data_IF_565456824847
#
_entry.id   IF_565456824847
#
_cell.length_a   1.000
_cell.length_b   1.000
_cell.length_c   1.000
_cell.angle_alpha   90.00
_cell.angle_beta   90.00
_cell.angle_gamma   90.00
#
_symmetry.space_group_name_H-M   'P 1'
#
loop_
_entity.id
_entity.type
_entity.pdbx_description
1 polymer ?
#
# COMPACT_ATOMS: atom_id res chain seq x y z
N UNK A 1 37.49 3.68 -10.17
CA UNK A 1 37.37 2.57 -9.23
C UNK A 1 35.52 2.50 -9.00
N UNK A 2 34.96 1.76 -9.40
CA UNK A 2 33.57 2.29 -8.95
C UNK A 2 32.69 1.22 -7.72
N UNK A 3 32.80 2.49 -6.80
CA UNK A 3 32.14 1.80 -5.56
C UNK A 3 30.92 0.91 -5.84
N UNK A 4 31.39 -0.15 -5.34
CA UNK A 4 29.89 -1.36 -5.84
C UNK A 4 29.32 -0.85 -4.30
N UNK A 5 28.21 -0.59 -4.71
CA UNK A 5 26.96 -0.03 -3.71
C UNK A 5 26.36 -1.31 -3.35
N UNK A 6 26.69 -1.42 -2.06
CA UNK A 6 26.54 -2.80 -1.29
C UNK A 6 25.10 -3.08 -1.06
N UNK A 7 24.53 -3.82 -1.45
CA UNK A 7 22.91 -4.06 -1.39
C UNK A 7 22.57 -4.09 0.17
N UNK A 8 21.55 -3.52 0.26
CA UNK A 8 21.11 -3.53 1.74
C UNK A 8 20.29 -4.49 1.79
N UNK A 9 20.80 -5.91 2.53
CA UNK A 9 19.69 -7.36 2.69
C UNK A 9 18.58 -6.70 3.37
N UNK A 10 19.05 -6.10 4.39
CA UNK A 10 17.22 -5.28 5.39
C UNK A 10 16.50 -4.93 5.04
N UNK A 11 16.66 -3.85 3.82
CA UNK A 11 15.86 -3.22 2.62
C UNK A 11 15.41 -4.15 1.71
N UNK A 12 15.69 -4.89 1.20
CA UNK A 12 15.05 -6.17 0.22
C UNK A 12 14.39 -7.33 0.93
N UNK A 13 14.85 -7.67 2.24
CA UNK A 13 14.14 -8.92 3.00
C UNK A 13 12.62 -8.04 3.92
N UNK A 14 12.51 -7.09 4.17
CA UNK A 14 11.37 -6.04 4.83
C UNK A 14 10.56 -5.65 3.22
N UNK A 15 10.60 -5.29 2.05
CA UNK A 15 10.10 -4.85 1.37
C UNK A 15 9.67 -6.25 0.42
N UNK A 16 10.04 -7.27 0.33
CA UNK A 16 9.79 -8.78 -0.02
C UNK A 16 8.80 -9.58 1.22
N UNK A 17 8.94 -9.29 2.57
CA UNK A 17 8.06 -9.67 3.28
C UNK A 17 7.08 -8.73 3.18
N UNK A 18 6.63 -7.66 3.25
CA UNK A 18 5.56 -6.82 3.12
C UNK A 18 4.88 -7.02 1.42
N UNK A 19 5.54 -7.07 0.65
CA UNK A 19 5.17 -8.02 -0.63
C UNK A 19 4.13 -9.16 -0.36
N UNK A 20 5.40 -10.06 0.00
CA UNK A 20 3.99 -11.14 0.42
C UNK A 20 2.89 -11.21 1.23
N UNK A 21 2.61 -10.08 2.32
CA UNK A 21 1.93 -9.93 3.16
C UNK A 21 0.33 -9.27 2.06
N UNK A 22 1.13 -8.37 1.61
CA UNK A 22 -0.27 -6.97 0.88
C UNK A 22 -0.74 -8.42 -0.26
N UNK A 23 0.25 -9.59 -0.40
CA UNK A 23 -0.49 -10.41 -1.73
C UNK A 23 -1.65 -11.46 -1.03
N UNK A 24 -1.06 -12.01 0.33
CA UNK A 24 -1.86 -13.01 1.00
C UNK A 24 -3.11 -12.30 1.22
N UNK A 25 -3.12 -11.14 1.89
CA UNK A 25 -4.08 -10.43 2.27
C UNK A 25 -4.85 -10.35 0.89
N UNK A 26 -4.76 -9.83 -0.36
CA UNK A 26 -5.36 -9.67 -1.45
C UNK A 26 -5.96 -10.79 -1.99
N UNK A 27 -5.04 -11.75 -1.71
CA UNK A 27 -5.21 -13.34 -2.31
C UNK A 27 -6.70 -13.81 -1.60
N UNK A 28 -6.30 -13.95 -0.34
CA UNK A 28 -7.16 -15.26 0.92
C UNK A 28 -8.35 -14.35 0.85
N UNK A 29 -8.53 -13.26 1.37
CA UNK A 29 -9.53 -11.94 2.01
C UNK A 29 -9.89 -11.56 0.74
N UNK A 30 -10.40 -11.99 -0.51
CA UNK A 30 -11.13 -11.21 -1.17
C UNK A 30 -12.94 -11.55 -1.22
N UNK A 31 -13.67 -10.46 -2.20
CA UNK A 31 -14.79 -10.65 -1.89
C UNK A 31 -15.18 -10.43 -3.21
N UNK A 32 -15.91 -11.61 -3.73
CA UNK A 32 -16.12 -10.95 -5.17
C UNK A 32 -17.36 -10.31 -5.25
N UNK A 33 -17.75 -9.68 -6.77
CA UNK A 33 -18.37 -8.12 -6.70
C UNK A 33 -18.47 -8.37 -8.11
N UNK A 34 -19.61 -8.77 -8.27
CA UNK A 34 -20.09 -8.57 -10.01
C UNK A 34 -18.87 -9.14 -11.03
N UNK A 35 -18.67 -8.32 -11.27
CA UNK A 35 -17.07 -7.93 -12.81
C UNK A 35 -15.85 -7.95 -11.99
N UNK A 36 -15.76 -7.81 -10.68
CA UNK A 36 -14.45 -7.39 -9.94
C UNK A 36 -14.43 -8.43 -8.93
N UNK A 37 -13.46 -7.90 -7.59
CA UNK A 37 -13.83 -8.39 -6.31
C UNK A 37 -13.01 -6.83 -5.26
N UNK A 38 -13.69 -7.02 -4.22
CA UNK A 38 -13.31 -5.93 -3.27
C UNK A 38 -11.89 -7.23 -2.23
N UNK A 39 -11.04 -6.47 -1.43
CA UNK A 39 -9.90 -7.33 -0.36
C UNK A 39 -9.34 -6.50 0.33
N UNK A 40 -8.64 -7.00 1.62
CA UNK A 40 -8.17 -6.37 2.64
C UNK A 40 -6.53 -6.25 2.59
N UNK A 41 -6.22 -6.24 1.15
CA UNK A 41 -4.55 -5.70 0.92
C UNK A 41 -4.30 -4.01 0.86
N UNK A 42 -5.31 -3.59 0.74
CA UNK A 42 -4.81 -2.31 1.13
C UNK A 42 -4.31 -1.82 2.58
N UNK A 43 -5.15 -2.87 3.66
CA UNK A 43 -4.75 -2.73 4.69
C UNK A 43 -2.90 -2.63 4.99
N UNK A 44 -3.08 -3.61 4.09
CA UNK A 44 -1.06 -3.88 4.00
C UNK A 44 -0.55 -3.31 3.39
N UNK A 45 -0.86 -2.50 2.66
CA UNK A 45 -0.20 -1.66 1.79
C UNK A 45 0.17 -0.27 2.56
N UNK A 46 -1.12 0.20 3.30
CA UNK A 46 -1.15 1.43 4.63
C UNK A 46 -0.34 1.16 5.68
N UNK A 47 -0.38 -0.20 6.17
CA UNK A 47 0.63 -0.65 6.73
C UNK A 47 2.15 -0.52 6.82
N UNK A 48 2.47 -0.83 5.68
CA UNK A 48 3.89 -0.97 4.85
C UNK A 48 4.05 0.45 4.78
N UNK A 49 3.23 1.29 4.39
CA UNK A 49 3.71 2.95 3.93
C UNK A 49 3.86 3.53 5.57
N UNK A 50 3.04 3.01 6.92
CA UNK A 50 3.64 3.68 8.01
C UNK A 50 4.90 2.74 8.46
N UNK A 51 5.00 1.83 8.08
CA UNK A 51 6.12 0.93 8.93
C UNK A 51 7.55 1.17 8.17
N UNK A 52 7.53 1.55 7.01
CA UNK A 52 8.85 1.20 6.02
C UNK A 52 9.30 2.64 5.31
N UNK A 53 8.41 3.32 5.35
CA UNK A 53 8.21 4.68 4.14
C UNK A 53 8.22 4.84 2.99
N UNK A 54 8.09 5.30 1.77
CA UNK A 54 8.20 5.15 -0.01
C UNK A 54 8.73 4.82 -0.41
N UNK A 55 9.59 4.89 -0.10
CA UNK A 55 10.87 4.23 -1.02
C UNK A 55 11.10 2.49 -0.93
N UNK A 56 10.68 1.92 0.27
CA UNK A 56 10.48 0.53 0.54
C UNK A 56 8.72 -0.24 0.13
N UNK A 57 8.06 0.80 0.83
CA UNK A 57 6.63 0.26 0.80
C UNK A 57 6.09 0.52 -0.87
N UNK A 58 6.44 1.25 -1.30
CA UNK A 58 5.83 1.50 -3.05
C UNK A 58 6.72 0.38 -3.61
N UNK A 59 7.14 -0.23 -3.95
CA UNK A 59 7.50 -1.36 -4.30
C UNK A 59 6.92 -3.05 -3.81
N UNK A 60 6.82 -2.46 -2.92
CA UNK A 60 5.77 -3.85 -2.06
C UNK A 60 4.58 -3.51 -2.66
N UNK A 61 3.82 -2.37 -2.24
CA UNK A 61 3.01 -2.67 -2.74
C UNK A 61 2.20 -3.08 -3.82
N UNK A 62 3.39 -2.25 -5.04
CA UNK A 62 3.18 -2.66 -6.49
C UNK A 62 3.17 -4.34 -6.46
N UNK A 63 4.47 -4.50 -6.46
CA UNK A 63 4.54 -6.14 -6.57
C UNK A 63 3.55 -7.11 -5.77
N UNK A 64 2.99 -7.00 -4.25
CA UNK A 64 2.60 -7.77 -3.76
C UNK A 64 0.78 -7.68 -4.78
N UNK A 65 0.26 -6.60 -4.75
CA UNK A 65 -0.56 -6.71 -5.34
C UNK A 65 -0.72 -6.99 -7.01
N UNK A 66 0.19 -6.72 -7.58
CA UNK A 66 -0.11 -7.12 -9.02
C UNK A 66 0.23 -8.90 -9.53
N UNK A 67 1.17 -9.64 -8.27
CA UNK A 67 1.11 -11.13 -8.13
C UNK A 67 -0.06 -11.33 -7.59
N UNK A 68 -1.04 -10.89 -6.78
CA UNK A 68 -2.19 -11.19 -6.46
C UNK A 68 -3.69 -10.93 -8.03
N UNK A 69 -2.88 -10.04 -8.58
CA UNK A 69 -3.72 -9.81 -9.61
C UNK A 69 -3.58 -10.77 -10.87
N UNK A 70 -2.27 -11.37 -10.93
CA UNK A 70 -2.33 -12.83 -11.60
C UNK A 70 -2.51 -13.93 -11.02
N UNK A 71 -2.35 -14.08 -9.70
CA UNK A 71 -2.96 -15.48 -9.46
C UNK A 71 -4.40 -15.52 -9.28
N UNK A 72 -5.35 -14.32 -9.34
CA UNK A 72 -6.40 -14.44 -9.18
C UNK A 72 -7.11 -14.39 -10.96
N UNK A 73 -6.18 -14.85 -11.65
CA UNK A 73 -6.96 -14.83 -13.04
C UNK A 73 -6.96 -13.08 -13.82
N UNK A 74 -6.65 -11.89 -12.92
CA UNK A 74 -6.46 -11.10 -13.73
C UNK A 74 -5.53 -10.17 -14.26
N UNK A 75 -5.21 -10.97 -15.44
CA UNK A 75 -3.58 -10.45 -16.22
C UNK A 75 -3.83 -9.33 -16.38
N UNK A 76 -4.69 -8.81 -17.09
CA UNK A 76 -4.95 -7.44 -17.29
C UNK A 76 -5.04 -6.56 -16.47
N UNK A 77 -4.47 -6.73 -15.14
CA UNK A 77 -4.83 -5.88 -14.45
C UNK A 77 -3.19 -5.68 -13.78
N UNK A 78 -2.26 -6.52 -14.16
CA UNK A 78 -1.12 -6.62 -13.09
C UNK A 78 -0.67 -5.00 -13.41
N UNK A 79 -0.35 -4.55 -14.59
CA UNK A 79 0.79 -3.17 -14.76
C UNK A 79 -0.27 -1.74 -14.73
N UNK A 80 -1.66 -2.08 -14.26
CA UNK A 80 -2.54 -0.67 -13.57
C UNK A 80 -2.30 -1.37 -12.69
N UNK A 81 -2.89 -2.13 -11.75
CA UNK A 81 -2.09 -2.40 -10.07
C UNK A 81 -1.07 -2.18 -9.83
N UNK A 82 -0.15 -2.40 -10.62
CA UNK A 82 1.20 -2.35 -9.80
C UNK A 82 1.83 -1.11 -10.21
N UNK A 83 1.21 0.23 -11.38
CA UNK A 83 1.40 1.11 -11.24
C UNK A 83 0.75 1.99 -10.18
N UNK A 84 -0.22 1.55 -10.23
CA UNK A 84 -1.82 2.47 -9.78
C UNK A 84 -1.06 2.59 -7.73
N UNK A 85 -0.58 0.95 -7.02
CA UNK A 85 -0.40 0.54 -5.68
C UNK A 85 0.95 1.52 -5.96
N UNK A 86 2.22 1.48 -6.51
CA UNK A 86 3.28 2.22 -6.48
C UNK A 86 3.42 3.28 -6.11
N UNK A 87 2.38 4.10 -7.04
CA UNK A 87 2.05 5.91 -7.23
C UNK A 87 1.53 6.22 -6.06
N UNK A 88 0.65 5.58 -5.67
CA UNK A 88 -0.40 5.69 -4.55
C UNK A 88 0.49 5.70 -3.14
N UNK A 89 1.02 4.70 -2.63
CA UNK A 89 2.12 4.74 -1.56
C UNK A 89 3.36 5.88 -2.04
N UNK A 90 4.09 6.01 -3.07
CA UNK A 90 5.02 6.74 -3.41
C UNK A 90 4.53 8.52 -2.87
N UNK A 91 3.27 8.67 -3.35
CA UNK A 91 2.72 10.00 -3.68
C UNK A 91 2.28 10.36 -1.61
N UNK A 92 1.63 9.25 -1.30
CA UNK A 92 0.87 9.82 -0.06
C UNK A 92 2.35 9.38 0.89
N UNK A 93 3.69 8.76 0.77
CA UNK A 93 4.60 9.04 1.61
C UNK A 93 5.19 10.39 1.40
N UNK A 94 5.40 11.08 0.27
CA UNK A 94 6.06 12.55 0.19
C UNK A 94 5.20 13.06 1.00
N UNK A 95 3.63 13.14 0.56
CA UNK A 95 2.72 14.44 1.45
C UNK A 95 2.48 13.62 2.91
N UNK A 96 2.96 13.35 2.81
CA UNK A 96 2.42 12.48 4.63
C UNK A 96 3.97 12.78 5.38
N UNK A 97 5.70 13.25 4.37
CA UNK A 97 6.51 12.89 4.94
C UNK A 97 6.83 15.01 5.14
N UNK A 98 6.07 15.78 4.67
CA UNK A 98 6.16 16.81 4.70
C UNK A 98 5.26 17.79 5.52
N UNK A 99 4.19 17.40 5.15
CA UNK A 99 2.62 18.07 5.66
C UNK A 99 2.06 17.20 6.74
N UNK A 100 1.91 15.77 7.35
CA UNK A 100 1.07 15.51 7.98
C UNK A 100 1.97 14.81 8.88
N UNK A 101 3.39 14.95 9.19
CA UNK A 101 3.87 14.09 10.58
C UNK A 101 4.11 12.75 10.38
N UNK A 102 3.82 12.19 9.30
CA UNK A 102 3.88 10.48 9.16
C UNK A 102 2.53 10.24 9.40
N UNK A 103 1.58 10.47 9.57
CA UNK A 103 0.60 10.13 10.30
C UNK A 103 -0.18 9.18 9.25
N UNK A 104 -0.86 7.77 10.00
CA UNK A 104 -1.36 7.03 9.27
C UNK A 104 -2.47 7.71 8.27
N UNK A 105 -3.25 8.74 8.91
CA UNK A 105 -4.38 9.01 8.15
C UNK A 105 -3.92 10.04 7.19
N UNK A 106 -2.97 10.89 7.10
CA UNK A 106 -2.26 11.23 6.19
C UNK A 106 -1.64 10.25 5.18
N UNK A 107 -0.96 9.26 5.20
CA UNK A 107 -0.89 8.26 4.27
C UNK A 107 -2.46 7.58 3.71
N UNK A 108 -3.18 7.35 4.46
CA UNK A 108 -4.53 6.73 3.86
C UNK A 108 -5.62 7.81 3.17
N UNK A 109 -5.42 8.71 3.60
CA UNK A 109 -5.96 10.01 2.85
C UNK A 109 -5.51 10.53 1.20
N UNK A 110 -4.33 10.67 1.37
CA UNK A 110 -3.71 11.53 0.33
C UNK A 110 -3.47 10.11 -0.57
N UNK A 111 -3.15 9.17 -0.38
CA UNK A 111 -2.51 7.37 -0.93
C UNK A 111 -3.85 7.01 -1.52
N UNK A 112 -5.25 7.12 -0.33
CA UNK A 112 -6.89 6.24 -0.86
C UNK A 112 -7.08 7.29 -2.10
N UNK A 113 -7.43 8.61 -1.44
CA UNK A 113 -7.60 9.51 -2.61
C UNK A 113 -7.15 9.39 -4.50
N UNK A 114 -5.81 9.38 -4.49
CA UNK A 114 -4.75 9.07 -5.50
C UNK A 114 -5.41 7.57 -5.97
N UNK A 115 -5.60 6.47 -4.91
CA UNK A 115 -6.04 5.17 -5.48
C UNK A 115 -7.24 5.24 -6.25
N UNK A 116 -8.16 5.62 -5.76
CA UNK A 116 -9.97 5.67 -6.16
C UNK A 116 -9.50 6.32 -7.81
N UNK A 117 -9.31 7.54 -7.61
CA UNK A 117 -9.12 8.62 -9.57
C UNK A 117 -8.36 7.83 -10.15
N UNK A 118 -6.87 7.08 -10.02
CA UNK A 118 -6.19 6.56 -11.10
C UNK A 118 -6.92 5.15 -11.14
N UNK A 119 -7.71 4.36 -10.38
CA UNK A 119 -8.70 3.23 -10.64
C UNK A 119 -9.66 3.68 -11.48
N UNK A 120 -10.47 4.50 -11.05
CA UNK A 120 -11.67 4.96 -11.77
C UNK A 120 -11.38 5.44 -13.14
N UNK A 121 -10.06 6.06 -13.15
CA UNK A 121 -9.93 6.54 -14.78
C UNK A 121 -9.31 5.16 -15.61
N UNK A 122 -7.97 4.58 -14.97
CA UNK A 122 -8.05 2.88 -15.40
C UNK A 122 -9.56 2.25 -15.65
N UNK A 123 -10.35 2.08 -15.12
CA UNK A 123 -11.18 1.70 -15.66
C UNK A 123 -12.34 2.10 -16.81
N UNK A 124 -12.25 3.50 -17.05
CA UNK A 124 -12.57 4.56 -17.83
C UNK A 124 -11.99 4.12 -18.91
N UNK A 125 -10.72 3.44 -19.30
CA UNK A 125 -10.50 3.53 -20.39
C UNK A 125 -9.86 1.88 -20.77
N UNK A 126 -10.17 1.14 -19.78
CA UNK A 126 -10.18 -0.13 -20.15
C UNK A 126 -11.45 -0.89 -20.52
N UNK A 127 -12.64 -0.23 -19.83
CA UNK A 127 -13.93 -0.60 -20.30
C UNK A 127 -14.95 0.11 -20.62
N UNK A 128 -15.61 1.09 -19.34
CA UNK A 128 -16.36 2.17 -19.70
C UNK A 128 -16.56 2.99 -18.67
N UNK A 129 -16.89 3.95 -19.30
CA UNK A 129 -17.59 5.49 -18.04
C UNK A 129 -18.32 5.07 -16.95
N UNK A 130 -19.31 4.24 -17.34
CA UNK A 130 -20.77 3.71 -16.49
C UNK A 130 -20.32 2.14 -15.47
N UNK A 131 -19.30 1.12 -16.16
CA UNK A 131 -18.67 -0.01 -15.63
C UNK A 131 -17.59 1.19 -14.71
N UNK A 132 -16.96 2.23 -14.91
CA UNK A 132 -15.90 3.00 -13.68
C UNK A 132 -16.91 3.67 -12.37
N UNK A 133 -18.57 4.37 -13.13
CA UNK A 133 -18.85 4.99 -11.66
C UNK A 133 -19.45 4.12 -11.28
N UNK A 134 -20.42 3.09 -11.62
CA UNK A 134 -21.16 1.69 -10.61
C UNK A 134 -19.94 1.39 -9.72
N UNK A 135 -19.01 0.67 -10.06
CA UNK A 135 -18.06 0.41 -9.13
C UNK A 135 -17.05 1.27 -7.89
N UNK A 136 -17.51 2.34 -8.88
CA UNK A 136 -16.77 4.05 -7.42
C UNK A 136 -17.01 3.42 -5.91
N UNK A 137 -18.22 3.46 -5.38
CA UNK A 137 -18.46 3.00 -4.10
C UNK A 137 -17.84 1.90 -3.50
N UNK A 138 -17.73 0.77 -4.19
CA UNK A 138 -16.90 -0.68 -3.74
C UNK A 138 -15.50 -0.09 -3.15
N UNK A 139 -14.98 0.56 -4.68
CA UNK A 139 -13.51 0.81 -4.69
C UNK A 139 -13.19 2.11 -3.28
N UNK A 140 -14.53 2.78 -2.96
CA UNK A 140 -14.03 3.60 -1.83
C UNK A 140 -14.22 3.19 -0.47
N UNK A 141 -15.30 2.37 -0.51
CA UNK A 141 -15.20 1.57 0.75
C UNK A 141 -14.06 0.93 1.32
N UNK A 142 -13.59 0.01 0.32
CA UNK A 142 -12.42 -0.83 0.44
C UNK A 142 -11.33 -0.17 0.79
N UNK A 143 -11.03 1.24 0.18
CA UNK A 143 -10.14 1.93 0.48
C UNK A 143 -10.28 2.41 2.21
N UNK A 144 -11.20 3.01 2.45
CA UNK A 144 -11.95 3.20 3.95
C UNK A 144 -11.90 2.26 4.99
N UNK A 145 -12.25 0.84 4.31
CA UNK A 145 -11.94 -0.38 5.47
C UNK A 145 -10.52 -0.48 5.66
N UNK A 146 -9.53 -0.61 3.85
CA UNK A 146 -8.17 -0.87 4.18
C UNK A 146 -7.79 0.08 5.45
N UNK A 147 -7.82 1.52 5.77
CA UNK A 147 -7.42 2.82 6.11
C UNK A 147 -7.32 2.33 7.49
N UNK A 148 -9.07 2.12 7.58
CA UNK A 148 -9.35 1.69 8.88
C UNK A 148 -9.00 0.48 10.05
N UNK A 149 -9.02 -0.45 9.24
CA UNK A 149 -7.86 -1.72 9.85
C UNK A 149 -6.57 -1.23 9.97
N UNK A 150 -5.74 -0.76 8.98
CA UNK A 150 -4.41 -0.14 9.35
C UNK A 150 -4.16 0.41 10.56
N UNK A 151 -5.30 1.51 10.73
CA UNK A 151 -5.07 2.04 11.93
C UNK A 151 -5.27 1.42 13.09
N UNK A 152 -6.05 0.60 13.16
CA UNK A 152 -5.99 -0.32 14.14
C UNK A 152 -4.72 -0.95 14.52
N UNK A 153 -4.15 -1.59 13.57
CA UNK A 153 -2.77 -2.38 13.44
C UNK A 153 -2.06 -1.31 13.86
N UNK A 154 -1.86 -0.08 13.27
CA UNK A 154 -0.81 0.73 13.75
C UNK A 154 -1.14 0.88 15.46
N UNK A 155 -1.82 1.53 15.78
CA UNK A 155 -2.43 1.58 17.10
C UNK A 155 -1.73 0.53 18.33
N UNK A 156 -2.08 -0.61 17.96
CA UNK A 156 -1.60 -1.87 18.52
C UNK A 156 -0.34 -2.30 18.43
N UNK A 157 0.48 -1.59 16.92
CA UNK A 157 2.03 -1.73 17.11
C UNK A 157 2.85 -0.77 17.53
N UNK A 158 2.08 0.16 18.01
CA UNK A 158 2.58 1.67 18.94
C UNK A 158 2.51 1.53 20.38
N UNK A 159 1.14 0.93 20.88
CA UNK A 159 1.49 0.70 22.31
C UNK A 159 1.89 -0.37 22.54
N UNK A 160 2.04 -1.51 22.07
CA UNK A 160 3.02 -2.76 22.41
C UNK A 160 4.89 -2.43 22.21
N UNK A 161 4.81 -1.35 21.39
CA UNK A 161 6.25 -0.81 21.52
C UNK A 161 7.24 -1.64 19.96
N UNK A 162 5.94 -2.81 19.42
CA UNK A 162 6.50 -3.41 18.40
C UNK A 162 7.39 -2.42 16.94
N UNK A 163 6.13 -1.57 16.56
CA UNK A 163 6.34 -0.50 15.77
C UNK A 163 7.68 0.05 15.26
N UNK A 164 8.15 0.54 16.74
CA UNK A 164 9.01 1.34 16.73
C UNK A 164 10.52 0.53 16.94
N UNK A 165 10.22 -0.66 17.26
CA UNK A 165 11.54 -1.67 17.02
C UNK A 165 11.36 -2.52 15.21
N UNK A 166 10.28 -2.61 14.94
CA UNK A 166 10.46 -3.03 13.73
C UNK A 166 10.65 -2.23 12.80
N UNK A 167 10.43 -0.29 12.70
CA UNK A 167 10.64 0.46 12.24
C UNK A 167 12.58 0.71 12.43
N UNK A 168 12.88 0.61 13.55
CA UNK A 168 14.25 0.34 13.57
C UNK A 168 15.12 -0.26 12.71
N UNK A 169 14.50 -1.72 12.83
CA UNK A 169 14.99 -3.24 12.58
C UNK A 169 14.89 -2.86 11.04
N UNK A 170 13.94 -2.41 9.94
CA UNK A 170 13.71 -2.14 8.49
C UNK A 170 14.75 -0.82 8.31
N UNK A 171 15.58 -0.35 8.79
CA UNK A 171 16.22 0.82 8.73
C UNK A 171 14.89 1.67 8.40
N UNK A 172 14.09 2.06 8.67
CA UNK A 172 13.29 3.43 8.50
C UNK A 172 13.83 4.45 9.46
N UNK A 173 13.49 5.57 9.43
CA UNK A 173 14.22 6.96 9.94
C UNK A 173 13.54 6.43 11.34
N UNK A 174 14.30 5.90 12.21
CA UNK A 174 14.63 5.95 13.95
C UNK A 174 15.26 7.69 13.66
N UNK A 175 14.73 8.78 13.52
CA UNK A 175 15.55 9.76 14.24
C UNK A 175 14.62 10.81 14.27
N UNK A 176 13.69 10.69 14.93
CA UNK A 176 12.32 11.47 15.60
C UNK A 176 11.34 10.79 16.62
N UNK A 177 11.85 9.12 17.27
CA UNK A 177 11.29 8.57 18.18
C UNK A 177 12.25 9.48 19.53
N UNK A 178 13.05 10.67 19.13
CA UNK A 178 13.53 11.52 20.40
C UNK A 178 13.02 13.33 20.63
N UNK A 179 11.63 13.12 20.49
CA UNK A 179 11.43 14.16 20.33
C UNK A 179 9.83 14.41 20.73
N UNK A 180 9.40 13.21 21.77
CA UNK A 180 7.81 13.07 22.00
C UNK A 180 8.24 13.06 23.49
#
# INVERSE_FOLDING_TARGET
MQQSKKVNVRYITFTAVMAALVFVFTFTFKIPLGTGYTHLGDMMIFLAAWLLGGKKAAPAAGLGACLADLALGYAAWMAPTFIIKFLAVAICCLIAEKAMHRSLLGYGVAGGAFQIGAYTLAKVLMYDKTYALTTLPELAIQTAVGIAVAGVLVVILTKSGAGAKLQRMAGGAGKEAKAA
#
